data_IF_991635796213
#
_entry.id   IF_991635796213
#
_cell.length_a   1.000
_cell.length_b   1.000
_cell.length_c   1.000
_cell.angle_alpha   90.00
_cell.angle_beta   90.00
_cell.angle_gamma   90.00
#
_symmetry.space_group_name_H-M   'P 1'
#
loop_
_entity.id
_entity.type
_entity.pdbx_description
1 polymer ?
#
# COMPACT_ATOMS: atom_id res chain seq x y z
N UNK A 1 15.98 -10.16 -0.40
CA UNK A 1 15.22 -8.83 -0.90
C UNK A 1 14.15 -8.63 -1.33
N UNK A 2 13.49 -7.04 -1.20
CA UNK A 2 12.36 -6.97 -1.31
C UNK A 2 11.76 -7.37 -2.77
N UNK A 3 10.75 -7.82 -2.97
CA UNK A 3 9.81 -7.45 -4.22
C UNK A 3 9.13 -6.57 -4.88
N UNK A 4 9.16 -6.12 -5.74
CA UNK A 4 9.23 -4.56 -6.74
C UNK A 4 7.91 -4.89 -7.53
N UNK A 5 6.98 -4.09 -7.16
CA UNK A 5 5.84 -4.19 -8.55
C UNK A 5 5.70 -2.84 -8.77
N UNK A 6 4.57 -2.76 -10.05
CA UNK A 6 3.78 -0.97 -9.64
C UNK A 6 2.68 -1.65 -9.45
N UNK A 7 1.87 -0.42 -8.79
CA UNK A 7 0.53 -0.32 -9.00
C UNK A 7 0.30 0.92 -8.84
N UNK A 8 -0.83 1.49 -8.71
CA UNK A 8 -1.77 2.54 -9.55
C UNK A 8 -3.15 3.25 -8.05
N UNK A 9 -2.34 4.26 -7.85
CA UNK A 9 -3.77 5.05 -7.18
C UNK A 9 -5.03 5.63 -7.87
N UNK A 10 -5.98 5.53 -7.21
CA UNK A 10 -7.49 5.46 -7.63
C UNK A 10 -7.88 6.12 -6.27
N UNK A 11 -9.14 7.06 -7.23
CA UNK A 11 -10.33 7.36 -6.64
C UNK A 11 -11.53 6.84 -6.97
N UNK A 12 -12.47 6.67 -6.14
CA UNK A 12 -13.57 5.85 -6.65
C UNK A 12 -14.50 6.70 -5.86
N UNK A 13 -15.72 7.67 -6.93
CA UNK A 13 -16.51 8.16 -6.61
C UNK A 13 -16.52 9.54 -6.20
N UNK A 14 -16.66 10.29 -5.15
CA UNK A 14 -16.93 11.63 -4.92
C UNK A 14 -16.34 12.22 -3.54
N UNK A 15 -15.72 10.98 -2.60
CA UNK A 15 -14.62 10.77 -1.56
C UNK A 15 -13.51 11.26 -2.16
N UNK A 16 -12.78 11.71 -1.36
CA UNK A 16 -11.07 12.16 -1.91
C UNK A 16 -10.52 10.70 -1.18
N UNK A 17 -11.06 9.87 -0.74
CA UNK A 17 -10.32 8.44 -0.58
C UNK A 17 -9.97 8.02 -1.69
N UNK A 18 -8.63 7.51 -1.88
CA UNK A 18 -7.87 6.95 -2.40
C UNK A 18 -7.55 5.52 -2.53
N UNK A 19 -7.41 4.83 -3.26
CA UNK A 19 -7.09 3.14 -3.28
C UNK A 19 -5.55 3.23 -3.96
N UNK A 20 -5.30 2.30 -3.25
CA UNK A 20 -3.58 1.96 -3.89
C UNK A 20 -3.58 0.22 -4.57
N UNK A 21 -3.35 -0.17 -5.93
CA UNK A 21 -3.60 -1.53 -6.20
C UNK A 21 -1.84 -2.15 -6.04
N UNK A 22 -2.23 -3.18 -5.18
CA UNK A 22 -1.03 -3.45 -5.11
C UNK A 22 -0.87 -5.08 -6.19
N UNK A 23 0.44 -5.55 -6.97
CA UNK A 23 -0.02 -6.16 -7.86
C UNK A 23 0.27 -7.41 -7.18
N UNK A 24 -0.60 -8.51 -7.85
CA UNK A 24 -0.61 -10.01 -7.37
C UNK A 24 0.72 -10.32 -7.13
N UNK A 25 1.81 -10.28 -7.67
CA UNK A 25 2.98 -10.75 -7.58
C UNK A 25 3.82 -10.18 -6.10
N UNK A 26 3.14 -8.98 -6.21
CA UNK A 26 3.65 -8.58 -4.92
C UNK A 26 3.06 -9.36 -3.94
N UNK A 27 1.75 -8.97 -3.47
CA UNK A 27 1.01 -9.50 -2.61
C UNK A 27 0.63 -10.56 -2.60
N UNK A 28 0.47 -11.89 -3.62
CA UNK A 28 1.57 -13.25 -3.55
C UNK A 28 2.19 -13.33 -2.50
N UNK A 29 3.03 -12.63 -2.78
CA UNK A 29 4.86 -12.81 -1.73
C UNK A 29 4.62 -12.93 -0.32
N UNK A 30 5.26 -14.54 0.22
CA UNK A 30 5.51 -15.17 1.18
C UNK A 30 5.71 -14.26 2.18
N UNK A 31 6.63 -13.07 1.37
CA UNK A 31 6.99 -12.22 2.61
C UNK A 31 5.93 -10.83 2.99
N UNK A 32 5.14 -11.03 2.04
CA UNK A 32 3.86 -10.24 2.02
C UNK A 32 3.11 -9.79 3.42
N UNK A 33 3.70 -8.75 4.02
CA UNK A 33 3.43 -8.77 5.67
C UNK A 33 1.65 -8.42 6.83
N UNK A 34 0.67 -8.14 5.35
CA UNK A 34 -0.62 -7.94 5.46
C UNK A 34 -1.20 -8.91 5.17
N UNK A 35 -2.59 -8.98 5.90
CA UNK A 35 -3.46 -9.74 4.99
C UNK A 35 -4.66 -8.39 4.88
N UNK A 36 -5.53 -9.33 3.86
CA UNK A 36 -6.57 -8.76 3.43
C UNK A 36 -7.80 -8.45 4.79
N UNK A 37 -8.32 -6.88 4.50
CA UNK A 37 -8.76 -6.64 5.56
C UNK A 37 -8.34 -5.90 7.06
N UNK A 38 -6.92 -6.61 6.97
CA UNK A 38 -6.27 -5.46 8.01
C UNK A 38 -5.62 -4.43 7.93
N UNK A 39 -6.26 -3.75 8.96
CA UNK A 39 -5.81 -1.86 9.10
C UNK A 39 -4.29 -1.67 9.32
N UNK A 40 -3.73 -1.02 8.39
CA UNK A 40 -2.14 -0.24 8.56
C UNK A 40 -2.00 1.30 9.05
N UNK A 41 -1.28 1.24 9.23
CA UNK A 41 -0.80 3.04 9.45
C UNK A 41 -0.42 3.54 8.28
N UNK A 42 -0.47 4.66 8.03
CA UNK A 42 -0.29 5.09 6.14
C UNK A 42 0.72 6.49 6.85
N UNK A 43 1.92 6.87 6.04
CA UNK A 43 2.81 7.85 6.67
C UNK A 43 3.00 8.51 5.51
N UNK A 44 2.99 9.98 5.23
CA UNK A 44 3.51 10.50 4.20
C UNK A 44 4.97 11.02 4.49
N UNK A 45 5.93 10.55 3.37
CA UNK A 45 6.89 10.96 3.16
C UNK A 45 7.16 11.90 1.83
N UNK A 46 7.02 13.52 2.44
CA UNK A 46 7.15 14.34 1.31
C UNK A 46 8.98 14.26 1.07
N UNK A 47 9.77 14.44 1.74
CA UNK A 47 10.64 14.55 1.09
C UNK A 47 11.50 13.86 0.46
N UNK A 48 10.88 12.43 0.47
CA UNK A 48 11.21 11.34 -0.47
C UNK A 48 10.78 11.33 -1.69
N UNK A 49 9.41 11.46 -1.57
CA UNK A 49 8.26 11.54 -2.62
C UNK A 49 7.68 9.87 -1.90
N UNK A 50 7.35 9.67 -0.66
CA UNK A 50 6.69 8.35 -1.03
C UNK A 50 5.45 8.08 0.32
N UNK A 51 4.87 7.21 0.38
CA UNK A 51 4.10 6.65 1.67
C UNK A 51 4.26 5.31 1.64
N UNK A 52 4.59 5.50 3.61
CA UNK A 52 5.20 4.49 4.52
C UNK A 52 3.72 3.30 4.91
N UNK A 53 3.68 2.18 4.40
CA UNK A 53 2.43 1.90 5.13
C UNK A 53 3.18 0.76 6.47
N UNK A 54 2.84 0.86 7.51
CA UNK A 54 3.14 -0.02 8.97
C UNK A 54 2.00 -1.14 9.10
N UNK A 55 2.83 -1.87 9.95
CA UNK A 55 1.48 -2.29 11.20
C UNK A 55 0.83 -0.61 12.27
N UNK A 56 -0.11 -1.45 12.54
CA UNK A 56 -0.65 -0.69 13.48
C UNK A 56 -0.27 -0.64 14.66
N UNK A 57 0.44 -0.44 15.56
CA UNK A 57 1.23 -1.06 17.43
C UNK A 57 0.00 -0.63 18.24
#
# INVERSE_FOLDING_TARGET
MSKIGVGKIIQMGAAKTRYLSIPSQVAGDDRFPFETGEEVKITIDEKQKRVIVEMIE
#
